data_IF_861618000364
#
_entry.id   IF_861618000364
#
_cell.length_a   1.000
_cell.length_b   1.000
_cell.length_c   1.000
_cell.angle_alpha   90.00
_cell.angle_beta   90.00
_cell.angle_gamma   90.00
#
_symmetry.space_group_name_H-M   'P 1'
#
loop_
_entity.id
_entity.type
_entity.pdbx_description
1 polymer ?
#
# COMPACT_ATOMS: atom_id res chain seq x y z
N UNK A 1 -3.46 -14.87 -11.32
CA UNK A 1 -3.50 -14.26 -13.08
C UNK A 1 -5.11 -13.69 -13.25
N UNK A 2 -6.24 -14.04 -12.66
CA UNK A 2 -7.81 -13.74 -13.25
C UNK A 2 -7.79 -12.28 -13.25
N UNK A 3 -7.52 -11.48 -12.22
CA UNK A 3 -8.05 -9.88 -11.82
C UNK A 3 -6.53 -8.92 -12.82
N UNK A 4 -5.46 -9.87 -13.33
CA UNK A 4 -4.75 -8.55 -14.53
C UNK A 4 -5.92 -8.19 -15.34
N UNK A 5 -6.75 -9.45 -15.89
CA UNK A 5 -7.50 -9.45 -17.19
C UNK A 5 -8.30 -8.82 -17.38
N UNK A 6 -8.97 -8.13 -16.21
CA UNK A 6 -10.15 -7.33 -16.31
C UNK A 6 -9.39 -5.64 -15.86
N UNK A 7 -8.16 -5.57 -15.71
CA UNK A 7 -8.07 -4.35 -15.03
C UNK A 7 -7.42 -3.10 -15.51
N UNK A 8 -8.63 -2.29 -15.21
CA UNK A 8 -8.56 -0.99 -16.28
C UNK A 8 -7.78 -1.29 -17.70
N UNK A 9 -9.08 -1.94 -18.55
CA UNK A 9 -9.18 -2.18 -20.00
C UNK A 9 -8.85 -0.57 -20.80
N UNK A 10 -8.13 -1.16 -22.11
CA UNK A 10 -7.77 0.02 -22.83
C UNK A 10 -6.80 0.85 -22.32
N UNK A 11 -5.91 0.51 -20.99
CA UNK A 11 -4.90 1.59 -20.48
C UNK A 11 -3.84 1.36 -21.59
N UNK A 12 -2.72 1.77 -22.18
CA UNK A 12 -2.04 1.04 -22.92
C UNK A 12 -0.69 0.49 -22.46
N UNK A 13 -0.51 0.74 -21.53
CA UNK A 13 0.79 0.41 -20.31
C UNK A 13 0.32 -1.43 -19.93
N UNK A 14 -0.85 -1.04 -19.25
CA UNK A 14 -1.92 -2.26 -18.60
C UNK A 14 -1.92 -3.67 -20.23
N UNK A 15 -2.20 -2.82 -21.10
CA UNK A 15 -2.38 -3.69 -22.40
C UNK A 15 -1.22 -4.32 -23.07
N UNK A 16 -0.34 -3.50 -23.36
CA UNK A 16 1.02 -4.30 -23.13
C UNK A 16 1.69 -5.22 -22.18
N UNK A 17 1.56 -4.88 -21.00
CA UNK A 17 1.58 -5.93 -20.20
C UNK A 17 0.68 -7.20 -19.94
N UNK A 18 -0.39 -7.10 -20.45
CA UNK A 18 -1.77 -7.94 -20.96
C UNK A 18 -1.13 -9.29 -22.07
N UNK A 19 -0.72 -8.41 -23.03
CA UNK A 19 -0.38 -9.12 -24.17
C UNK A 19 0.87 -9.22 -23.83
N UNK A 20 1.86 -9.40 -23.17
CA UNK A 20 3.46 -10.02 -22.92
C UNK A 20 2.69 -11.29 -22.10
N UNK A 21 1.60 -11.36 -20.97
CA UNK A 21 1.36 -12.22 -20.69
C UNK A 21 0.66 -13.48 -20.70
N UNK A 22 -0.59 -12.62 -21.65
CA UNK A 22 -1.51 -13.43 -22.19
C UNK A 22 -1.99 -13.93 -23.77
N UNK A 23 -0.87 -12.68 -24.65
CA UNK A 23 -1.10 -12.92 -25.96
C UNK A 23 -0.20 -14.05 -25.91
N UNK A 24 -0.96 -14.50 -27.05
CA UNK A 24 0.85 -15.62 -27.84
C UNK A 24 1.56 -15.00 -28.37
N UNK A 25 2.06 -14.65 -27.97
CA UNK A 25 3.72 -13.99 -28.29
C UNK A 25 4.91 -14.65 -28.23
N UNK A 26 4.45 -15.74 -27.29
CA UNK A 26 6.07 -16.42 -27.09
C UNK A 26 6.49 -17.94 -27.84
N UNK A 27 7.26 -17.88 -28.79
CA UNK A 27 7.96 -19.11 -29.40
C UNK A 27 8.12 -20.71 -28.60
N UNK A 28 6.90 -21.47 -27.77
CA UNK A 28 7.29 -22.75 -26.98
C UNK A 28 7.90 -23.91 -28.23
N UNK A 29 8.74 -24.45 -27.70
CA UNK A 29 9.30 -25.70 -28.18
C UNK A 29 8.69 -27.03 -27.64
N UNK A 30 8.03 -27.60 -28.51
CA UNK A 30 7.74 -28.88 -27.91
C UNK A 30 8.61 -29.89 -28.32
N UNK A 31 8.98 -30.56 -27.60
CA UNK A 31 10.14 -31.34 -27.42
C UNK A 31 10.11 -32.84 -27.50
N UNK A 32 10.30 -33.88 -28.59
CA UNK A 32 9.58 -35.10 -28.81
C UNK A 32 10.96 -35.87 -28.65
N UNK A 33 12.47 -35.41 -29.05
CA UNK A 33 13.69 -35.95 -28.66
C UNK A 33 14.51 -34.67 -28.90
N UNK A 34 15.76 -34.83 -27.92
CA UNK A 34 17.26 -33.56 -28.28
C UNK A 34 16.91 -33.13 -29.84
N UNK A 35 17.03 -33.58 -30.82
CA UNK A 35 16.83 -32.84 -32.57
C UNK A 35 15.64 -32.59 -32.94
N UNK A 36 14.40 -33.04 -32.28
CA UNK A 36 13.21 -32.91 -33.14
C UNK A 36 12.12 -31.97 -31.90
N UNK A 37 12.45 -30.81 -32.46
CA UNK A 37 11.05 -29.78 -31.83
C UNK A 37 10.07 -29.09 -32.60
N UNK A 38 9.14 -28.80 -31.85
CA UNK A 38 7.78 -28.17 -32.78
C UNK A 38 7.69 -27.55 -31.72
N UNK A 39 8.12 -25.49 -33.02
CA UNK A 39 7.59 -24.56 -32.45
C UNK A 39 5.85 -24.37 -32.75
N UNK A 40 5.83 -23.74 -30.77
CA UNK A 40 4.29 -23.31 -31.05
C UNK A 40 4.22 -21.89 -30.66
N UNK A 41 3.35 -21.06 -31.53
CA UNK A 41 2.72 -20.02 -30.41
C UNK A 41 2.01 -19.86 -29.09
N UNK A 42 2.96 -19.78 -28.09
CA UNK A 42 2.03 -19.81 -26.17
C UNK A 42 2.05 -18.32 -25.46
N UNK A 43 1.04 -18.35 -24.41
CA UNK A 43 1.23 -17.40 -23.66
C UNK A 43 1.94 -18.22 -22.19
N UNK A 44 2.58 -16.60 -21.54
CA UNK A 44 3.45 -17.04 -20.15
C UNK A 44 2.56 -18.04 -19.62
N UNK A 45 1.52 -17.43 -19.43
CA UNK A 45 0.36 -18.65 -18.28
C UNK A 45 0.07 -19.95 -19.20
N UNK A 46 -0.04 -19.88 -20.19
CA UNK A 46 0.12 -21.64 -20.86
C UNK A 46 1.55 -22.12 -20.52
N UNK A 47 2.72 -21.38 -20.87
CA UNK A 47 3.68 -22.07 -21.07
C UNK A 47 4.17 -22.71 -19.26
N UNK A 48 3.52 -22.00 -18.29
CA UNK A 48 3.99 -21.98 -17.16
C UNK A 48 2.99 -23.73 -16.61
N UNK A 49 1.98 -23.87 -17.16
CA UNK A 49 0.69 -24.73 -16.69
C UNK A 49 1.27 -25.92 -17.19
N UNK A 50 1.90 -25.61 -18.87
CA UNK A 50 2.33 -26.75 -19.30
C UNK A 50 3.67 -27.37 -18.70
N UNK A 51 4.89 -26.91 -18.99
CA UNK A 51 5.98 -26.69 -17.77
C UNK A 51 5.22 -27.66 -16.23
N UNK A 52 4.10 -27.36 -15.40
CA UNK A 52 4.31 -27.84 -14.39
C UNK A 52 3.08 -29.00 -14.32
N UNK A 53 2.67 -29.46 -15.62
CA UNK A 53 2.11 -30.46 -15.99
C UNK A 53 2.95 -31.64 -16.43
N UNK A 54 3.97 -31.23 -17.11
CA UNK A 54 5.20 -32.05 -17.34
C UNK A 54 5.97 -32.35 -16.36
N UNK A 55 6.47 -31.48 -15.63
CA UNK A 55 6.88 -31.85 -14.53
C UNK A 55 6.45 -32.54 -13.59
N UNK A 56 4.92 -32.35 -13.05
CA UNK A 56 3.93 -33.18 -12.36
C UNK A 56 3.24 -34.62 -12.81
N UNK A 57 3.65 -35.19 -14.08
CA UNK A 57 3.89 -36.49 -14.63
C UNK A 57 4.90 -36.79 -14.35
N UNK A 58 6.28 -36.42 -13.81
CA UNK A 58 7.40 -36.75 -13.75
C UNK A 58 8.15 -37.05 -12.46
N UNK A 59 7.60 -36.10 -11.60
CA UNK A 59 7.07 -36.62 -10.07
C UNK A 59 6.43 -37.83 -10.11
N UNK A 60 4.95 -38.35 -10.53
CA UNK A 60 4.35 -39.61 -10.60
C UNK A 60 5.01 -41.14 -10.39
N UNK A 61 6.44 -40.98 -11.08
CA UNK A 61 6.82 -42.07 -11.96
C UNK A 61 7.33 -42.67 -10.18
N UNK A 62 7.15 -44.28 -10.26
CA UNK A 62 7.59 -44.93 -8.97
C UNK A 62 9.55 -44.87 -9.04
N UNK A 63 9.88 -45.09 -10.07
CA UNK A 63 11.17 -44.38 -10.11
C UNK A 63 11.90 -43.63 -11.65
N UNK A 64 12.93 -42.78 -11.53
CA UNK A 64 13.16 -41.79 -12.13
C UNK A 64 13.90 -42.54 -13.23
N UNK A 65 13.85 -43.26 -14.66
CA UNK A 65 14.91 -43.46 -15.11
C UNK A 65 15.74 -42.51 -16.53
N UNK A 66 17.40 -43.09 -16.83
CA UNK A 66 17.61 -42.46 -17.58
C UNK A 66 16.79 -41.96 -18.87
N UNK A 67 16.01 -42.72 -19.11
CA UNK A 67 14.82 -42.59 -20.27
C UNK A 67 14.29 -41.08 -20.30
N UNK A 68 13.66 -41.00 -19.01
CA UNK A 68 12.82 -39.61 -18.61
C UNK A 68 13.32 -38.45 -18.78
N UNK A 69 14.53 -39.10 -18.33
CA UNK A 69 15.60 -37.32 -18.63
C UNK A 69 16.04 -37.04 -20.14
N UNK A 70 15.78 -37.85 -21.05
CA UNK A 70 15.62 -37.93 -22.36
C UNK A 70 14.31 -37.46 -22.64
N UNK A 71 13.14 -38.16 -22.29
CA UNK A 71 12.20 -37.92 -22.65
C UNK A 71 11.09 -36.82 -22.73
N UNK A 72 10.08 -36.55 -23.94
CA UNK A 72 9.41 -35.49 -24.13
C UNK A 72 9.05 -34.10 -22.88
N UNK A 73 8.90 -35.15 -21.36
CA UNK A 73 8.20 -34.24 -20.78
C UNK A 73 9.42 -33.47 -19.91
N UNK A 74 10.31 -34.29 -19.76
CA UNK A 74 12.01 -33.42 -19.28
C UNK A 74 12.51 -32.16 -19.78
N UNK A 75 12.49 -32.24 -21.65
CA UNK A 75 13.39 -31.89 -22.26
C UNK A 75 12.20 -30.64 -22.51
N UNK A 76 10.87 -30.53 -22.46
CA UNK A 76 9.82 -29.70 -22.95
C UNK A 76 10.25 -28.64 -21.46
N UNK A 77 10.05 -29.61 -20.21
CA UNK A 77 9.75 -28.54 -19.25
C UNK A 77 11.32 -27.82 -19.04
N UNK A 78 12.36 -28.51 -19.19
CA UNK A 78 13.86 -28.04 -18.98
C UNK A 78 14.24 -26.47 -19.50
N UNK A 79 13.91 -26.55 -21.00
CA UNK A 79 14.06 -25.62 -22.59
C UNK A 79 13.28 -24.83 -22.45
N UNK A 80 12.09 -24.42 -22.11
CA UNK A 80 11.27 -23.09 -22.20
C UNK A 80 11.16 -22.18 -20.98
N UNK A 81 11.81 -22.53 -20.15
CA UNK A 81 11.96 -21.64 -19.11
C UNK A 81 12.30 -20.30 -19.05
N UNK A 82 13.44 -20.06 -19.86
CA UNK A 82 14.07 -18.76 -20.03
C UNK A 82 13.17 -17.55 -20.56
N UNK A 83 12.77 -17.79 -22.03
CA UNK A 83 11.76 -16.74 -22.61
C UNK A 83 10.70 -16.15 -21.76
N UNK A 84 9.95 -17.32 -20.90
CA UNK A 84 8.72 -17.21 -19.93
C UNK A 84 9.46 -16.50 -18.86
N UNK A 85 10.29 -16.65 -18.20
CA UNK A 85 10.74 -16.10 -17.41
C UNK A 85 10.94 -14.21 -17.43
N UNK A 86 11.64 -14.14 -18.93
CA UNK A 86 11.78 -13.00 -19.34
C UNK A 86 11.03 -12.24 -19.20
N UNK A 87 9.79 -12.39 -20.24
CA UNK A 87 8.76 -12.13 -20.48
C UNK A 87 8.21 -11.82 -19.53
N UNK A 88 7.86 -12.43 -18.44
CA UNK A 88 7.05 -12.26 -16.90
C UNK A 88 7.89 -10.86 -16.51
N UNK A 89 9.11 -11.18 -16.16
CA UNK A 89 9.78 -9.77 -15.96
C UNK A 89 9.62 -8.52 -16.43
N UNK A 90 9.84 -8.65 -17.93
CA UNK A 90 9.63 -7.42 -18.52
C UNK A 90 8.15 -6.84 -18.31
N UNK A 91 6.58 -8.32 -18.06
CA UNK A 91 5.55 -7.20 -17.92
C UNK A 91 5.59 -6.58 -16.45
N UNK A 92 6.06 -7.17 -15.64
CA UNK A 92 6.12 -6.37 -14.33
C UNK A 92 6.90 -5.18 -14.53
N UNK A 93 7.73 -5.29 -15.17
CA UNK A 93 8.63 -3.65 -15.15
C UNK A 93 7.40 -2.55 -15.99
N UNK A 94 6.50 -3.14 -17.09
CA UNK A 94 5.62 -2.07 -17.53
C UNK A 94 4.62 -2.22 -16.32
N UNK A 95 4.79 -2.77 -15.88
CA UNK A 95 3.19 -2.68 -14.73
C UNK A 95 3.85 -1.61 -14.00
N UNK A 96 5.09 -1.86 -13.52
CA UNK A 96 5.86 -0.78 -12.36
C UNK A 96 5.75 0.38 -12.84
N UNK A 97 6.34 0.39 -14.41
CA UNK A 97 6.06 2.29 -15.11
C UNK A 97 4.49 2.54 -14.75
N UNK A 98 3.57 1.53 -14.87
CA UNK A 98 2.18 2.14 -14.74
C UNK A 98 1.75 2.51 -13.33
N UNK A 99 2.40 2.20 -12.60
CA UNK A 99 2.56 2.70 -10.67
C UNK A 99 2.97 4.08 -10.87
N UNK A 100 4.10 4.02 -11.45
CA UNK A 100 5.07 5.39 -11.25
C UNK A 100 4.04 6.61 -11.57
N UNK A 101 3.72 6.27 -13.13
CA UNK A 101 2.54 7.31 -13.80
C UNK A 101 1.67 7.74 -12.84
N UNK A 102 1.25 6.49 -12.87
CA UNK A 102 -0.34 6.48 -11.61
C UNK A 102 -0.06 7.66 -10.56
N UNK A 103 1.28 7.67 -9.79
CA UNK A 103 1.43 8.21 -8.40
C UNK A 103 1.52 9.61 -9.11
N UNK A 104 2.56 9.73 -10.19
CA UNK A 104 2.95 11.53 -10.85
C UNK A 104 1.44 11.96 -11.08
N UNK A 105 0.58 11.20 -11.90
CA UNK A 105 -0.44 11.94 -11.99
C UNK A 105 -1.78 12.26 -10.83
N UNK A 106 -1.95 10.98 -9.67
CA UNK A 106 -2.30 11.41 -8.31
C UNK A 106 -1.92 12.38 -7.65
N UNK A 107 -0.37 12.35 -7.08
CA UNK A 107 0.06 13.48 -6.72
C UNK A 107 -0.13 14.99 -6.99
N UNK A 108 -0.82 15.30 -8.22
CA UNK A 108 -1.20 16.56 -8.54
C UNK A 108 -2.93 16.57 -7.85
N UNK A 109 -3.27 15.82 -8.13
CA UNK A 109 -4.96 15.72 -8.20
C UNK A 109 -4.85 15.78 -6.61
N UNK A 110 -4.12 15.07 -5.60
CA UNK A 110 -4.22 14.90 -4.10
C UNK A 110 -3.59 16.57 -3.50
N UNK A 111 -2.66 16.91 -4.31
CA UNK A 111 -2.21 18.73 -3.59
C UNK A 111 -3.14 19.79 -4.16
N UNK A 112 -4.28 19.40 -4.97
CA UNK A 112 -5.07 20.10 -5.45
C UNK A 112 -6.11 19.95 -4.40
N UNK A 113 -6.88 18.82 -4.33
CA UNK A 113 -7.52 18.39 -3.43
C UNK A 113 -7.53 18.65 -2.06
N UNK A 114 -5.86 19.08 -1.43
CA UNK A 114 -5.60 19.47 -0.40
C UNK A 114 -5.95 21.07 -0.07
N UNK A 115 -6.21 21.90 -0.91
CA UNK A 115 -6.44 23.39 -0.83
C UNK A 115 -7.95 23.28 -0.74
N UNK A 116 -8.55 22.43 -1.90
CA UNK A 116 -9.80 23.01 -2.10
C UNK A 116 -10.82 22.19 -1.65
N UNK A 117 -10.94 21.22 -0.40
CA UNK A 117 -11.70 20.80 0.30
C UNK A 117 -11.67 21.39 1.54
N UNK A 118 -10.21 21.97 2.49
CA UNK A 118 -10.73 23.13 3.42
C UNK A 118 -11.58 24.64 2.84
N UNK A 119 -11.32 24.76 1.58
CA UNK A 119 -12.05 26.12 1.27
C UNK A 119 -13.56 25.91 1.09
N UNK A 120 -13.93 24.92 0.61
CA UNK A 120 -15.10 24.40 1.09
C UNK A 120 -15.75 24.16 2.28
N UNK A 121 -15.56 23.96 2.78
CA UNK A 121 -15.55 23.44 4.35
C UNK A 121 -15.84 24.59 4.71
N UNK A 122 -14.79 25.32 4.70
CA UNK A 122 -14.96 26.77 5.10
C UNK A 122 -16.06 27.46 4.44
N UNK A 123 -16.45 27.89 3.17
CA UNK A 123 -17.76 28.37 2.38
C UNK A 123 -19.18 27.49 3.27
N UNK A 124 -19.20 26.21 2.85
CA UNK A 124 -20.48 25.70 3.48
C UNK A 124 -20.48 26.23 4.83
N UNK A 125 -19.38 25.70 5.88
CA UNK A 125 -19.68 26.30 7.46
C UNK A 125 -20.36 28.01 7.63
N UNK A 126 -19.45 29.06 6.68
CA UNK A 126 -20.20 30.16 6.47
C UNK A 126 -21.35 30.29 6.37
N UNK A 127 -21.81 29.85 5.24
CA UNK A 127 -23.32 29.94 4.47
C UNK A 127 -24.32 29.16 5.76
N UNK A 128 -23.46 28.10 6.35
CA UNK A 128 -24.78 27.36 7.39
C UNK A 128 -24.69 28.41 8.88
N UNK A 129 -23.90 28.99 9.06
CA UNK A 129 -23.54 29.95 10.63
C UNK A 129 -24.73 31.30 9.85
N UNK A 130 -24.56 31.65 8.53
CA UNK A 130 -25.43 32.58 8.39
C UNK A 130 -26.84 32.22 8.82
N UNK A 131 -27.66 31.32 8.18
CA UNK A 131 -28.93 30.89 8.05
C UNK A 131 -29.42 30.57 9.51
N UNK A 132 -28.20 29.82 9.95
CA UNK A 132 -29.04 29.94 12.02
C UNK A 132 -28.91 30.80 12.92
N UNK A 133 -28.30 31.50 12.02
CA UNK A 133 -28.15 33.38 12.51
C UNK A 133 -29.55 34.16 12.22
N UNK A 134 -29.76 34.01 10.86
CA UNK A 134 -31.25 34.75 10.38
C UNK A 134 -32.13 34.17 11.08
N UNK A 135 -32.51 32.64 11.38
CA UNK A 135 -33.26 31.72 11.80
C UNK A 135 -33.42 32.15 13.21
N UNK A 136 -32.56 32.26 14.02
CA UNK A 136 -32.71 32.58 15.22
C UNK A 136 -33.23 33.79 15.63
N UNK A 137 -32.72 34.72 14.86
CA UNK A 137 -33.24 36.24 14.92
C UNK A 137 -34.62 36.90 14.53
N UNK A 138 -35.26 35.77 13.73
CA UNK A 138 -36.83 35.42 13.25
C UNK A 138 -37.54 34.96 14.40
N UNK A 139 -36.92 33.74 15.12
CA UNK A 139 -37.59 33.63 16.64
C UNK A 139 -37.69 33.94 17.39
N UNK A 140 -36.67 34.80 17.55
CA UNK A 140 -36.53 35.85 18.77
C UNK A 140 -37.87 37.22 18.16
N UNK A 141 -37.49 37.61 17.55
CA UNK A 141 -38.52 38.84 17.40
C UNK A 141 -40.17 38.03 17.05
N UNK A 142 -40.28 36.96 16.80
CA UNK A 142 -41.51 36.17 17.03
C UNK A 142 -42.20 36.09 18.46
N UNK A 143 -41.07 35.52 19.04
CA UNK A 143 -41.33 35.36 20.71
C UNK A 143 -41.53 36.77 21.49
N UNK A 144 -40.74 37.89 20.90
CA UNK A 144 -41.04 39.28 21.16
C UNK A 144 -42.33 39.74 20.96
N UNK A 145 -43.21 39.42 19.83
CA UNK A 145 -44.54 39.96 19.04
C UNK A 145 -45.21 38.94 20.25
N UNK A 146 -45.09 37.31 20.41
CA UNK A 146 -46.22 37.19 20.85
C UNK A 146 -46.25 37.65 22.53
N UNK A 147 -45.37 37.51 23.23
CA UNK A 147 -45.33 38.31 24.35
C UNK A 147 -46.16 40.37 24.72
N UNK A 148 -45.50 40.60 23.84
CA UNK A 148 -46.38 41.80 23.84
C UNK A 148 -47.70 41.88 23.19
N UNK A 149 -48.54 41.00 22.76
CA UNK A 149 -49.79 40.53 22.64
C UNK A 149 -50.40 40.47 23.73
N UNK A 150 -49.54 39.33 24.95
CA UNK A 150 -50.80 39.29 25.87
C UNK A 150 -50.88 39.98 26.68
N UNK A 151 -52.11 39.66 27.15
CA UNK A 151 -52.89 40.94 28.42
C UNK A 151 -52.28 41.29 29.46
N UNK A 152 -52.27 42.56 29.99
CA UNK A 152 -51.53 42.89 31.15
C UNK A 152 -51.64 41.95 32.53
N UNK A 153 -53.07 41.28 32.70
CA UNK A 153 -52.76 40.48 33.60
C UNK A 153 -52.43 39.05 33.64
N UNK A 154 -52.46 38.62 32.45
CA UNK A 154 -51.23 37.19 32.23
C UNK A 154 -49.78 37.65 32.63
N UNK A 155 -49.43 38.96 32.13
CA UNK A 155 -47.84 38.93 31.91
C UNK A 155 -47.54 39.96 33.14
N UNK A 156 -48.42 39.84 34.32
CA UNK A 156 -47.89 40.07 35.68
C UNK A 156 -47.89 39.03 36.37
N UNK A 157 -48.78 38.08 36.34
CA UNK A 157 -49.04 36.56 36.73
C UNK A 157 -47.61 35.77 36.81
N UNK A 158 -47.04 36.07 35.44
CA UNK A 158 -46.02 35.72 35.13
C UNK A 158 -44.70 36.04 35.45
N UNK A 159 -44.66 37.40 35.59
CA UNK A 159 -43.60 37.87 35.99
C UNK A 159 -43.50 37.95 37.48
N UNK A 160 -44.65 37.39 38.02
CA UNK A 160 -44.21 37.36 39.91
C UNK A 160 -43.88 35.75 39.98
N UNK A 161 -44.56 34.68 39.21
CA UNK A 161 -43.94 33.63 39.40
C UNK A 161 -42.48 33.44 38.95
N UNK A 162 -41.97 34.53 38.08
CA UNK A 162 -40.90 34.39 37.83
C UNK A 162 -39.50 34.77 38.68
N UNK A 163 -39.81 36.28 39.38
CA UNK A 163 -39.21 36.94 40.56
C UNK A 163 -39.14 36.17 41.47
N UNK A 164 -40.42 35.03 41.50
CA UNK A 164 -40.54 33.87 42.53
C UNK A 164 -39.97 32.96 43.04
N UNK A 165 -39.68 32.57 41.25
CA UNK A 165 -38.31 31.78 41.26
C UNK A 165 -36.95 32.25 40.93
N UNK A 166 -36.25 33.77 40.63
CA UNK A 166 -35.00 33.84 40.57
C UNK A 166 -34.66 33.90 42.09
N UNK A 167 -35.88 34.93 43.33
CA UNK A 167 -35.87 34.98 44.77
C UNK A 167 -35.53 33.43 45.57
N UNK A 168 -35.90 32.21 44.32
CA UNK A 168 -35.48 31.18 45.24
C UNK A 168 -34.33 30.48 44.67
N UNK A 169 -33.86 30.99 43.75
CA UNK A 169 -32.46 30.64 43.09
C UNK A 169 -31.25 31.36 43.40
N UNK A 170 -31.32 32.44 44.18
CA UNK A 170 -30.91 33.35 45.31
C UNK A 170 -31.05 33.83 46.75
N UNK A 171 -31.60 33.27 46.74
CA UNK A 171 -32.12 32.65 48.72
C UNK A 171 -31.27 32.09 49.57
N UNK A 172 -29.69 32.17 49.41
CA UNK A 172 -29.28 31.77 50.90
C UNK A 172 -28.84 33.50 51.51
N UNK A 173 -29.40 33.85 51.97
CA UNK A 173 -29.46 35.17 53.28
C UNK A 173 -29.80 36.43 53.10
N UNK A 174 -30.87 36.70 53.85
CA UNK A 174 -31.28 38.46 54.64
C UNK A 174 -32.72 38.70 54.09
N UNK A 175 -33.73 38.55 54.69
CA UNK A 175 -34.60 39.23 56.05
C UNK A 175 -35.23 40.33 55.32
N UNK A 176 -36.58 40.42 55.21
CA UNK A 176 -37.34 41.84 55.71
C UNK A 176 -36.76 43.25 55.41
N UNK A 177 -37.78 43.57 55.04
CA UNK A 177 -38.42 44.90 55.39
C UNK A 177 -39.96 45.55 54.58
N UNK A 178 -40.92 45.77 54.92
CA UNK A 178 -42.17 45.90 54.62
C UNK A 178 -41.92 47.49 54.20
N UNK A 179 -42.80 48.06 53.25
CA UNK A 179 -43.11 49.68 52.89
C UNK A 179 -44.80 49.36 52.43
N UNK A 180 -45.63 49.55 52.61
CA UNK A 180 -46.78 49.94 51.90
C UNK A 180 -46.96 51.01 51.54
N UNK A 181 -47.27 51.70 49.83
CA UNK A 181 -47.78 53.18 49.83
C UNK A 181 -46.81 53.75 48.91
N UNK A 182 -47.31 53.18 47.72
CA UNK A 182 -46.75 53.82 46.17
C UNK A 182 -47.67 53.93 45.15
N UNK A 183 -48.96 53.34 45.24
CA UNK A 183 -49.24 52.49 43.99
C UNK A 183 -50.10 53.37 42.51
N UNK A 184 -49.27 54.42 42.22
CA UNK A 184 -49.61 54.81 40.88
C UNK A 184 -48.21 55.45 39.78
N UNK A 185 -47.31 55.97 40.65
CA UNK A 185 -45.86 55.89 40.15
C UNK A 185 -45.19 54.25 39.96
N UNK A 186 -45.52 53.35 40.55
CA UNK A 186 -45.45 52.04 40.83
C UNK A 186 -46.03 51.26 39.60
N UNK A 187 -46.88 51.67 38.81
CA UNK A 187 -47.15 51.11 37.44
C UNK A 187 -46.27 51.60 36.50
N UNK A 188 -45.79 52.70 36.41
CA UNK A 188 -44.96 52.51 35.17
C UNK A 188 -43.52 52.14 35.52
N UNK A 189 -43.19 51.89 36.92
CA UNK A 189 -41.76 51.56 36.89
C UNK A 189 -42.19 49.82 37.51
N UNK A 190 -43.48 49.14 37.37
CA UNK A 190 -43.19 47.73 37.07
C UNK A 190 -43.57 47.82 35.83
N UNK A 191 -43.82 48.62 34.69
CA UNK A 191 -43.99 48.29 33.03
C UNK A 191 -42.38 48.16 32.85
N UNK A 192 -41.82 48.75 33.56
CA UNK A 192 -40.15 49.42 32.93
C UNK A 192 -39.78 48.50 33.89
N UNK A 193 -39.93 47.70 35.11
CA UNK A 193 -39.34 46.71 35.54
C UNK A 193 -39.65 45.33 34.48
N UNK A 194 -40.73 45.02 34.01
CA UNK A 194 -41.56 44.20 33.17
C UNK A 194 -40.72 44.01 32.04
N UNK A 195 -40.07 44.95 31.55
CA UNK A 195 -39.70 45.44 30.18
C UNK A 195 -38.34 44.76 30.70
N UNK A 196 -37.64 45.42 31.77
CA UNK A 196 -36.15 45.17 31.86
C UNK A 196 -35.89 44.03 32.12
N UNK A 197 -36.82 42.94 32.86
CA UNK A 197 -36.56 41.40 33.76
C UNK A 197 -36.74 40.78 32.25
N UNK A 198 -38.18 41.05 31.38
CA UNK A 198 -38.08 40.13 29.87
C UNK A 198 -37.03 40.87 28.82
N UNK A 199 -36.30 41.97 28.62
CA UNK A 199 -35.40 42.15 28.19
C UNK A 199 -33.97 42.02 29.29
N UNK A 200 -34.22 41.28 30.11
CA UNK A 200 -32.81 40.62 30.94
C UNK A 200 -33.61 39.25 30.64
N UNK A 201 -34.23 38.87 29.79
CA UNK A 201 -34.88 37.06 29.57
C UNK A 201 -34.70 37.03 28.05
N UNK A 202 -34.73 38.38 27.30
CA UNK A 202 -34.63 38.15 25.95
C UNK A 202 -33.07 38.75 25.16
N UNK A 203 -32.48 39.84 25.59
CA UNK A 203 -31.52 39.73 26.16
C UNK A 203 -30.64 39.90 27.31
N UNK A 204 -30.57 38.32 27.86
CA UNK A 204 -30.14 37.29 29.06
C UNK A 204 -28.59 38.08 28.87
N UNK A 205 -28.32 38.33 30.67
CA UNK A 205 -27.05 39.32 30.57
C UNK A 205 -25.96 38.11 30.11
N UNK A 206 -26.49 36.73 29.45
CA UNK A 206 -25.72 35.57 28.46
C UNK A 206 -25.92 36.05 27.43
N UNK A 207 -26.21 36.51 27.06
CA UNK A 207 -26.70 37.03 25.16
C UNK A 207 -25.95 36.67 24.54
N UNK A 208 -24.54 37.73 24.82
CA UNK A 208 -23.38 37.82 24.07
C UNK A 208 -22.91 36.51 25.00
N UNK A 209 -22.86 36.20 25.79
CA UNK A 209 -21.92 34.86 26.22
C UNK A 209 -22.18 33.68 25.42
N UNK A 210 -23.20 33.39 25.45
CA UNK A 210 -24.23 31.98 24.77
C UNK A 210 -23.74 32.37 23.39
N UNK A 211 -23.99 33.36 22.60
CA UNK A 211 -23.68 33.69 21.53
C UNK A 211 -21.90 33.52 20.82
N UNK A 212 -21.54 34.06 22.13
CA UNK A 212 -19.94 34.00 22.02
C UNK A 212 -19.42 32.24 21.91
N UNK A 213 -20.44 31.43 23.23
CA UNK A 213 -19.86 30.16 23.17
C UNK A 213 -20.09 29.30 21.66
N UNK A 214 -21.39 29.78 21.42
CA UNK A 214 -21.95 28.50 20.30
C UNK A 214 -20.87 29.04 18.51
N UNK A 215 -20.74 30.33 18.72
CA UNK A 215 -19.41 30.94 17.62
C UNK A 215 -18.06 30.11 17.86
N UNK A 216 -17.51 30.29 18.99
CA UNK A 216 -16.57 29.33 19.64
C UNK A 216 -16.55 28.01 19.19
N UNK A 217 -17.71 27.12 19.37
CA UNK A 217 -18.09 25.95 19.18
C UNK A 217 -17.99 25.87 17.48
N UNK A 218 -18.67 26.79 16.81
CA UNK A 218 -18.06 26.60 15.42
C UNK A 218 -17.19 26.66 14.70
N UNK A 219 -16.11 27.94 15.26
CA UNK A 219 -15.58 27.85 14.63
C UNK A 219 -14.21 26.88 15.39
N UNK A 220 -14.79 26.02 16.45
CA UNK A 220 -13.97 24.99 16.79
C UNK A 220 -13.92 23.90 16.09
N UNK A 221 -14.68 23.64 15.42
CA UNK A 221 -15.83 22.72 14.73
C UNK A 221 -14.90 22.44 13.17
N UNK A 222 -15.04 23.86 12.55
CA UNK A 222 -14.05 24.43 11.32
C UNK A 222 -12.99 23.89 11.62
N UNK A 223 -12.24 24.36 12.61
CA UNK A 223 -10.50 24.23 12.29
C UNK A 223 -10.69 22.85 12.65
N UNK A 224 -10.96 22.44 13.48
CA UNK A 224 -10.99 20.35 13.43
C UNK A 224 -11.82 19.53 12.20
N UNK A 225 -12.33 20.46 11.47
CA UNK A 225 -12.65 19.40 10.58
C UNK A 225 -11.54 20.18 9.19
N UNK A 226 -11.02 21.27 8.89
CA UNK A 226 -9.75 21.46 8.32
C UNK A 226 -8.86 20.84 8.58
N UNK A 227 -8.17 20.34 9.82
CA UNK A 227 -7.13 19.57 10.76
C UNK A 227 -7.73 18.15 10.26
N UNK A 228 -8.61 17.47 10.09
CA UNK A 228 -8.99 16.47 9.77
C UNK A 228 -9.37 15.95 8.31
N UNK A 229 -9.64 16.74 7.81
CA UNK A 229 -9.33 16.82 5.99
C UNK A 229 -7.67 16.44 5.52
N UNK A 230 -6.81 17.58 6.05
CA UNK A 230 -5.49 17.60 5.59
C UNK A 230 -4.99 15.95 6.66
N UNK A 231 -4.80 15.88 7.20
CA UNK A 231 -3.93 14.65 8.32
C UNK A 231 -4.82 13.40 6.85
N UNK A 232 -6.28 13.25 6.81
CA UNK A 232 -6.60 12.60 5.87
C UNK A 232 -6.02 12.23 4.64
N UNK A 233 -6.21 13.47 4.03
CA UNK A 233 -5.46 13.68 2.53
C UNK A 233 -3.47 13.82 2.67
N UNK A 234 -2.99 13.86 3.75
CA UNK A 234 -1.22 13.92 4.34
C UNK A 234 -1.46 12.09 4.17
N UNK A 235 -1.98 11.06 5.10
CA UNK A 235 -1.99 9.97 5.37
C UNK A 235 -2.06 9.13 3.50
N UNK A 236 -3.46 9.88 2.76
CA UNK A 236 -3.13 9.08 2.05
C UNK A 236 -2.27 9.22 0.88
N UNK A 237 -1.41 10.53 0.54
CA UNK A 237 0.07 10.87 -0.02
C UNK A 237 1.26 9.80 0.74
N UNK A 238 1.28 9.67 1.87
CA UNK A 238 2.05 9.08 2.67
C UNK A 238 1.88 7.47 1.93
N UNK A 239 0.34 6.83 2.27
CA UNK A 239 0.40 6.00 1.38
C UNK A 239 0.66 5.88 0.33
N UNK A 240 0.58 6.26 -0.98
CA UNK A 240 0.72 6.61 -2.36
C UNK A 240 2.50 6.28 -2.53
N UNK A 241 3.28 7.03 -1.99
CA UNK A 241 4.83 7.02 -1.54
C UNK A 241 5.16 5.45 -1.30
N UNK A 242 4.33 5.14 -0.15
CA UNK A 242 4.68 3.71 0.57
C UNK A 242 4.04 2.58 -0.48
N UNK A 243 3.00 2.89 -1.56
CA UNK A 243 2.99 2.03 -2.49
C UNK A 243 3.85 1.98 -3.82
N UNK A 244 4.67 2.90 -3.85
CA UNK A 244 5.38 2.85 -5.28
C UNK A 244 6.74 2.03 -4.43
N UNK A 245 7.27 2.56 -3.52
CA UNK A 245 8.64 1.82 -2.81
C UNK A 245 7.98 -0.23 -2.62
N UNK A 246 6.80 -0.10 -2.66
CA UNK A 246 6.52 -1.04 -2.21
C UNK A 246 6.55 -2.56 -3.31
N UNK A 247 5.96 -1.46 -4.41
CA UNK A 247 6.00 -2.21 -6.11
C UNK A 247 7.01 -2.38 -6.21
N UNK A 248 8.60 -1.51 -6.49
CA UNK A 248 9.74 -1.76 -6.63
C UNK A 248 10.29 -3.13 -6.19
N UNK A 249 9.84 -3.68 -4.98
CA UNK A 249 10.08 -4.63 -4.18
C UNK A 249 9.55 -5.81 -4.98
N UNK A 250 8.75 -6.19 -5.09
CA UNK A 250 7.64 -6.92 -6.28
C UNK A 250 8.78 -7.48 -7.43
N UNK A 251 8.73 -6.89 -8.54
CA UNK A 251 9.91 -6.72 -9.47
C UNK A 251 11.30 -7.67 -8.76
N UNK A 252 11.97 -6.83 -8.05
CA UNK A 252 13.51 -7.54 -7.46
C UNK A 252 13.16 -8.67 -6.92
N UNK A 253 12.01 -8.88 -5.75
CA UNK A 253 11.74 -10.35 -5.36
C UNK A 253 11.53 -11.60 -6.58
N UNK A 254 10.48 -11.22 -7.69
CA UNK A 254 10.87 -11.58 -9.04
C UNK A 254 11.86 -12.01 -9.52
N UNK A 255 12.54 -11.02 -9.73
CA UNK A 255 13.94 -10.64 -10.60
C UNK A 255 14.87 -11.90 -9.52
N UNK A 256 15.04 -11.39 -8.54
CA UNK A 256 16.02 -12.34 -7.75
C UNK A 256 15.76 -13.74 -7.44
N UNK A 257 14.43 -14.69 -7.04
CA UNK A 257 14.02 -15.74 -7.06
C UNK A 257 14.16 -16.59 -8.66
N UNK A 258 14.06 -15.59 -9.47
CA UNK A 258 13.58 -16.01 -11.02
C UNK A 258 14.70 -16.31 -11.81
N UNK A 259 15.63 -15.38 -11.47
CA UNK A 259 17.37 -15.68 -12.23
C UNK A 259 17.64 -16.76 -10.83
N UNK A 260 17.70 -17.05 -9.83
CA UNK A 260 18.57 -18.13 -8.81
C UNK A 260 17.93 -19.23 -9.07
N UNK A 261 16.37 -19.65 -9.66
CA UNK A 261 16.29 -20.82 -10.42
C UNK A 261 16.68 -21.29 -11.44
N UNK A 262 16.52 -20.01 -12.42
CA UNK A 262 17.52 -19.98 -13.64
C UNK A 262 18.70 -20.64 -13.82
N UNK A 263 19.73 -20.07 -12.94
CA UNK A 263 21.10 -20.45 -12.97
C UNK A 263 21.40 -21.72 -12.02
N UNK A 264 20.43 -22.52 -11.07
CA UNK A 264 20.59 -23.74 -10.76
C UNK A 264 19.92 -24.80 -12.00
N UNK A 265 18.98 -24.07 -12.50
CA UNK A 265 18.50 -25.05 -13.79
C UNK A 265 19.73 -25.30 -14.94
N UNK A 266 20.12 -24.43 -15.26
CA UNK A 266 20.70 -24.53 -16.23
C UNK A 266 22.61 -25.57 -15.81
N UNK A 267 22.44 -25.45 -14.43
CA UNK A 267 23.66 -25.89 -13.59
C UNK A 267 23.55 -27.35 -13.69
N UNK A 268 22.21 -27.93 -12.81
CA UNK A 268 22.34 -29.10 -12.74
C UNK A 268 21.75 -29.82 -14.72
N UNK A 269 21.59 -28.82 -15.65
CA UNK A 269 21.29 -29.75 -16.66
C UNK A 269 23.12 -29.95 -17.41
N UNK A 270 24.14 -28.96 -16.87
CA UNK A 270 25.33 -28.91 -17.62
C UNK A 270 25.83 -30.15 -16.54
N UNK A 271 25.96 -29.99 -15.22
CA UNK A 271 26.09 -31.18 -14.55
C UNK A 271 25.96 -32.73 -14.26
N UNK A 272 24.44 -33.12 -14.92
CA UNK A 272 23.75 -34.18 -15.46
C UNK A 272 24.55 -34.54 -16.86
N UNK A 273 24.81 -33.74 -18.06
CA UNK A 273 25.20 -34.07 -19.45
C UNK A 273 26.61 -34.91 -19.06
N UNK A 274 27.52 -34.04 -18.53
CA UNK A 274 28.75 -34.47 -17.89
C UNK A 274 29.32 -35.58 -16.89
N UNK A 275 27.99 -35.76 -16.02
CA UNK A 275 28.12 -36.96 -14.99
C UNK A 275 28.40 -38.24 -15.68
N UNK A 276 27.74 -38.75 -16.78
CA UNK A 276 27.15 -39.98 -17.24
C UNK A 276 27.44 -39.92 -18.41
N UNK A 277 27.88 -40.96 -19.49
CA UNK A 277 28.08 -41.17 -20.58
C UNK A 277 26.14 -41.36 -21.01
N UNK A 278 25.72 -42.15 -20.24
CA UNK A 278 23.70 -41.57 -20.29
C UNK A 278 22.92 -40.89 -20.09
N UNK A 279 23.58 -39.77 -19.47
CA UNK A 279 22.80 -38.56 -19.83
C UNK A 279 23.45 -37.61 -20.90
N UNK A 280 24.34 -37.69 -22.00
CA UNK A 280 25.27 -37.08 -22.89
C UNK A 280 24.17 -36.33 -23.92
N UNK A 281 22.47 -36.93 -24.13
CA UNK A 281 21.76 -36.39 -25.02
C UNK A 281 20.10 -35.63 -23.93
N UNK A 282 20.69 -35.50 -22.94
CA UNK A 282 19.53 -35.12 -22.05
C UNK A 282 19.65 -33.05 -22.37
N UNK A 283 20.54 -32.67 -22.52
CA UNK A 283 20.68 -31.29 -23.25
C UNK A 283 20.89 -30.78 -24.25
N UNK A 284 19.66 -30.16 -24.64
CA UNK A 284 19.72 -29.67 -26.44
C UNK A 284 20.91 -28.40 -26.79
N UNK A 285 20.98 -27.82 -26.04
CA UNK A 285 22.79 -27.29 -26.44
C UNK A 285 23.26 -26.66 -25.24
N UNK A 286 24.33 -27.34 -25.00
CA UNK A 286 25.01 -26.73 -24.24
C UNK A 286 25.86 -25.92 -24.00
N UNK A 287 26.24 -25.47 -25.17
CA UNK A 287 26.81 -23.97 -25.44
C UNK A 287 25.80 -22.84 -24.86
N UNK A 288 24.90 -23.04 -25.69
CA UNK A 288 23.89 -22.08 -24.90
C UNK A 288 23.30 -21.95 -23.29
N UNK A 289 23.75 -23.52 -22.63
CA UNK A 289 23.22 -23.09 -21.27
C UNK A 289 24.34 -22.84 -20.58
N UNK A 290 25.43 -23.16 -21.05
CA UNK A 290 26.27 -21.99 -20.09
C UNK A 290 26.47 -20.62 -20.41
N UNK A 291 25.87 -20.08 -21.94
CA UNK A 291 25.83 -18.47 -22.00
C UNK A 291 24.59 -18.31 -20.78
N UNK A 292 24.00 -18.81 -20.73
CA UNK A 292 22.35 -18.31 -20.12
C UNK A 292 22.90 -18.19 -18.71
N UNK A 293 23.48 -19.52 -18.61
CA UNK A 293 24.50 -19.20 -17.04
C UNK A 293 25.09 -18.24 -16.69
N UNK A 294 25.89 -17.96 -17.43
CA UNK A 294 26.86 -15.92 -17.73
C UNK A 294 26.21 -15.05 -17.47
N UNK A 295 24.88 -14.87 -18.46
CA UNK A 295 23.97 -13.98 -18.04
C UNK A 295 23.26 -13.91 -16.71
N UNK A 296 22.60 -14.89 -16.18
CA UNK A 296 21.54 -14.99 -15.15
C UNK A 296 22.38 -14.48 -13.78
N UNK A 297 23.62 -15.18 -13.54
CA UNK A 297 24.36 -14.79 -12.50
C UNK A 297 24.22 -13.33 -12.45
N UNK A 298 24.93 -12.49 -13.12
CA UNK A 298 25.09 -11.20 -12.60
C UNK A 298 23.54 -10.65 -12.61
N UNK A 299 22.23 -10.89 -13.15
CA UNK A 299 20.88 -10.52 -12.92
C UNK A 299 20.78 -10.86 -11.64
N UNK A 300 21.53 -12.60 -11.11
CA UNK A 300 20.85 -13.04 -9.84
C UNK A 300 21.15 -11.45 -8.70
N UNK A 301 22.72 -11.76 -8.68
CA UNK A 301 23.44 -10.67 -8.13
C UNK A 301 23.15 -8.84 -8.04
N UNK A 302 22.81 -8.90 -8.72
CA UNK A 302 21.95 -7.37 -9.14
C UNK A 302 20.37 -7.22 -8.34
N UNK A 303 19.61 -8.09 -8.70
CA UNK A 303 18.75 -8.20 -8.03
C UNK A 303 18.24 -8.39 -6.75
N UNK A 304 18.94 -8.92 -6.29
CA UNK A 304 19.85 -9.61 -4.98
C UNK A 304 20.18 -8.33 -3.85
N UNK A 305 20.89 -7.69 -4.58
CA UNK A 305 21.66 -6.15 -4.14
C UNK A 305 20.42 -5.28 -4.38
N UNK A 306 19.57 -4.93 -4.95
CA UNK A 306 18.51 -4.44 -4.68
C UNK A 306 17.65 -4.47 -3.69
N UNK A 307 17.23 -5.46 -3.80
CA UNK A 307 16.66 -6.08 -2.64
C UNK A 307 17.84 -6.05 -1.35
N UNK A 308 18.78 -5.65 -1.25
CA UNK A 308 18.95 -5.75 0.09
C UNK A 308 19.63 -4.41 0.63
N UNK A 309 19.98 -3.60 -0.02
CA UNK A 309 20.57 -2.34 -0.10
C UNK A 309 19.81 -1.58 -0.86
N UNK A 310 18.51 -1.73 -1.41
CA UNK A 310 18.20 -1.01 -2.70
C UNK A 310 18.84 -0.72 -3.54
N UNK A 311 18.21 0.14 -4.53
CA UNK A 311 18.60 0.67 -5.86
C UNK A 311 19.16 2.02 -6.16
N UNK A 312 19.45 2.69 -7.44
CA UNK A 312 20.36 3.94 -7.22
C UNK A 312 19.20 5.40 -7.14
N UNK A 313 17.77 4.81 -7.31
CA UNK A 313 17.26 6.25 -7.43
C UNK A 313 16.85 6.31 -5.76
N UNK A 314 16.38 7.74 -5.53
CA UNK A 314 15.56 7.92 -4.32
C UNK A 314 14.54 7.10 -3.59
N UNK A 315 13.52 6.87 -5.11
CA UNK A 315 12.60 5.78 -4.63
C UNK A 315 12.39 4.61 -4.42
N UNK A 316 14.17 3.63 -4.53
CA UNK A 316 14.36 2.24 -4.47
C UNK A 316 14.71 2.03 -3.23
N UNK A 317 14.28 1.67 -1.83
CA UNK A 317 14.50 1.72 -0.75
C UNK A 317 15.07 0.18 -0.34
N UNK A 318 15.77 -0.05 0.48
CA UNK A 318 16.02 -1.95 0.78
C UNK A 318 14.90 -2.22 1.13
N UNK A 319 14.84 -3.75 1.27
CA UNK A 319 13.24 -4.15 1.41
C UNK A 319 13.19 -5.05 2.90
N UNK A 320 12.97 -4.22 4.02
CA UNK A 320 13.11 -4.51 5.46
C UNK A 320 12.78 -6.39 5.42
N UNK A 321 12.26 -6.54 4.67
CA UNK A 321 11.82 -8.18 5.20
C UNK A 321 12.76 -9.24 4.28
N UNK A 322 14.05 -8.72 3.42
CA UNK A 322 15.25 -9.39 3.34
C UNK A 322 15.56 -9.51 4.44
N UNK A 323 15.71 -8.16 5.62
CA UNK A 323 16.88 -8.09 6.46
C UNK A 323 16.14 -9.56 7.55
N UNK A 324 15.28 -9.50 8.09
CA UNK A 324 14.85 -10.22 8.70
C UNK A 324 15.16 -11.64 8.18
N UNK A 325 14.69 -12.11 6.82
CA UNK A 325 14.64 -13.00 6.14
C UNK A 325 15.96 -13.68 6.11
N UNK A 326 17.28 -13.11 6.22
CA UNK A 326 18.78 -13.29 6.33
C UNK A 326 19.08 -13.46 7.59
N UNK A 327 18.48 -12.69 8.80
CA UNK A 327 18.47 -13.15 10.38
C UNK A 327 18.32 -14.62 10.65
N UNK A 328 16.94 -15.01 10.02
CA UNK A 328 16.74 -16.07 10.09
C UNK A 328 16.92 -16.97 9.35
N UNK A 329 17.36 -16.78 7.84
CA UNK A 329 18.43 -17.88 7.74
C UNK A 329 19.76 -18.12 8.40
N UNK A 330 20.30 -17.13 8.76
CA UNK A 330 21.88 -17.23 9.17
C UNK A 330 21.26 -17.71 10.82
N UNK A 331 20.73 -17.91 11.53
CA UNK A 331 20.07 -18.32 12.71
C UNK A 331 19.93 -20.55 12.81
N UNK A 332 19.53 -20.69 10.97
CA UNK A 332 19.52 -22.08 10.84
C UNK A 332 20.67 -23.26 10.55
N UNK A 333 21.89 -21.56 9.86
CA UNK A 333 22.84 -21.89 9.69
C UNK A 333 23.51 -22.43 10.54
N UNK A 334 23.85 -23.64 11.33
CA UNK A 334 24.61 -24.10 12.59
C UNK A 334 26.40 -24.42 11.60
N UNK A 335 27.43 -23.51 12.29
CA UNK A 335 28.47 -24.35 12.36
C UNK A 335 28.78 -24.75 13.19
N UNK A 336 29.22 -26.13 12.47
CA UNK A 336 29.15 -27.06 13.68
C UNK A 336 30.53 -27.08 14.97
N UNK A 337 31.55 -26.74 14.18
CA UNK A 337 33.08 -27.01 15.15
C UNK A 337 33.42 -25.50 14.57
N UNK A 338 33.70 -24.57 15.49
CA UNK A 338 33.87 -23.36 15.03
C UNK A 338 35.92 -23.22 14.98
N UNK A 339 36.29 -24.63 15.49
CA UNK A 339 37.93 -24.24 16.24
C UNK A 339 38.52 -25.09 15.41
N UNK A 340 37.71 -26.37 14.40
CA UNK A 340 38.24 -27.20 13.37
C UNK A 340 38.30 -26.32 11.60
N UNK A 341 39.66 -26.45 11.55
CA UNK A 341 39.97 -26.00 10.17
C UNK A 341 39.35 -26.57 9.35
N UNK A 342 38.53 -26.01 8.27
CA UNK A 342 37.69 -26.25 7.46
C UNK A 342 38.86 -27.06 6.28
N UNK A 343 38.37 -28.31 5.59
CA UNK A 343 39.14 -28.93 4.91
C UNK A 343 38.78 -29.06 3.21
N UNK A 344 37.63 -28.87 3.09
CA UNK A 344 37.26 -27.95 1.92
C UNK A 344 36.74 -26.55 1.72
N UNK A 345 36.36 -26.04 0.56
CA UNK A 345 36.18 -24.89 0.15
C UNK A 345 34.73 -24.90 1.03
N UNK A 346 33.74 -25.78 0.26
CA UNK A 346 32.34 -25.51 0.99
C UNK A 346 32.28 -25.52 2.83
N UNK A 347 32.97 -26.20 3.21
CA UNK A 347 33.24 -26.22 4.95
C UNK A 347 34.06 -24.44 5.17
N UNK A 348 34.41 -23.70 4.04
CA UNK A 348 35.03 -22.30 5.07
C UNK A 348 33.99 -21.71 4.59
N UNK A 349 33.08 -22.39 3.92
CA UNK A 349 31.64 -21.09 4.05
C UNK A 349 30.61 -21.06 4.87
N UNK A 350 30.29 -22.45 5.75
CA UNK A 350 29.33 -22.66 6.69
C UNK A 350 29.03 -22.01 7.63
N UNK A 351 30.46 -21.25 8.44
CA UNK A 351 30.30 -20.76 9.21
C UNK A 351 29.88 -18.87 8.98
N UNK A 352 29.64 -18.61 7.77
CA UNK A 352 29.14 -17.46 7.69
C UNK A 352 28.06 -17.00 7.78
N UNK A 353 27.29 -15.79 7.53
CA UNK A 353 26.02 -15.30 7.17
C UNK A 353 25.39 -16.29 6.10
N UNK A 354 24.28 -16.10 6.13
CA UNK A 354 23.29 -16.81 4.90
C UNK A 354 23.67 -15.66 3.86
N UNK A 355 24.24 -14.26 3.91
CA UNK A 355 24.35 -13.41 2.51
C UNK A 355 25.66 -13.18 1.84
N UNK A 356 27.11 -13.81 3.54
CA UNK A 356 27.52 -13.94 2.63
C UNK A 356 27.87 -15.17 1.67
N UNK A 357 27.70 -16.22 2.15
CA UNK A 357 27.05 -17.73 1.75
C UNK A 357 27.10 -17.40 0.11
N UNK A 358 25.62 -16.61 0.19
CA UNK A 358 25.46 -16.42 -1.29
C UNK A 358 25.73 -15.81 -2.14
N UNK A 359 26.88 -14.94 -1.55
CA UNK A 359 27.99 -14.42 -2.54
C UNK A 359 29.14 -15.37 -2.86
N UNK A 360 29.80 -16.39 -1.66
CA UNK A 360 30.73 -17.05 -2.18
C UNK A 360 30.43 -18.09 -3.13
N UNK A 361 28.98 -18.74 -2.90
CA UNK A 361 28.20 -19.50 -4.37
C UNK A 361 28.55 -18.63 -5.24
N UNK A 362 27.98 -17.88 -5.20
CA UNK A 362 27.87 -17.10 -6.52
C UNK A 362 29.13 -16.79 -7.06
N UNK A 363 30.38 -16.31 -6.47
CA UNK A 363 31.68 -15.96 -7.08
C UNK A 363 32.33 -17.47 -7.41
N UNK A 364 32.25 -18.59 -6.66
CA UNK A 364 32.14 -20.08 -6.95
C UNK A 364 31.58 -20.70 -7.76
N UNK A 365 30.45 -19.89 -8.41
CA UNK A 365 29.68 -20.63 -9.95
C UNK A 365 30.29 -19.78 -11.05
N UNK A 366 31.09 -18.48 -11.00
CA UNK A 366 31.25 -17.67 -11.84
C UNK A 366 32.83 -18.22 -12.29
N UNK A 367 33.31 -18.54 -10.96
CA UNK A 367 35.02 -19.47 -11.36
C UNK A 367 34.50 -20.42 -11.98
N UNK A 368 33.40 -21.31 -11.32
CA UNK A 368 32.87 -22.91 -12.25
C UNK A 368 32.89 -22.36 -13.79
N UNK A 369 32.10 -21.72 -14.06
CA UNK A 369 31.64 -21.16 -15.65
C UNK A 369 33.10 -20.88 -16.21
N UNK A 370 33.97 -20.02 -15.59
CA UNK A 370 35.11 -19.65 -16.18
C UNK A 370 36.10 -20.90 -16.55
N UNK A 371 36.15 -22.06 -16.01
CA UNK A 371 37.22 -22.98 -16.10
C UNK A 371 36.37 -24.03 -16.80
N UNK A 372 35.06 -24.33 -17.53
CA UNK A 372 34.47 -25.22 -18.16
C UNK A 372 34.37 -24.26 -19.60
N UNK A 373 34.46 -23.11 -19.34
CA UNK A 373 34.07 -22.21 -20.95
C UNK A 373 36.25 -22.30 -21.37
N UNK A 374 37.22 -22.47 -20.62
CA UNK A 374 38.49 -22.38 -20.96
C UNK A 374 38.33 -24.02 -21.28
N UNK A 375 38.00 -24.53 -21.33
CA UNK A 375 37.92 -25.64 -21.59
C UNK A 375 37.79 -26.78 -23.20
N UNK A 376 36.78 -25.64 -23.40
CA UNK A 376 36.30 -25.74 -24.85
C UNK A 376 37.48 -24.92 -26.25
N UNK A 377 39.30 -24.95 -25.74
CA UNK A 377 39.81 -24.02 -26.18
C UNK A 377 41.09 -24.66 -26.55
N UNK A 378 41.16 -25.72 -25.43
CA UNK A 378 42.28 -26.69 -25.65
C UNK A 378 41.74 -27.86 -26.40
#
# INVERSE_FOLDING_TARGET
MSSLRSYKFGNELLEKARDMVFGSTIVFNFYTNRSMEYPMKSSVAQIAAMIATHIGSLITDDEITYDDARGSDYLTATNNNDLATEQMSSALLVCLEYILKQDESQKAWIISLMVCIPVAIIITWIVTFNLQYKKLKSNKTEIMNVIVTLPKTVISTVSASFNHLKKNSASTTETNQTNDDANLEDMSRQEQNIIKVFSQITDGSSSTTSQSWNMLFFVGIVILGCVGSCVILYCYFQASKTLVFSSQHIDNMFGCSGYLYSVFSHLFKVSLQEYDAAFHDTTVDLANEIVMMKMSIPKFIDYFHKLRLGGTGENQLPFTGMTNALKKASSIITCPDKLDPPTTIPESAHCFTAAVQLYLTSGYLLRYLAFISMEKYF
#
